data_IF_712158917815
#
_entry.id   IF_712158917815
#
_cell.length_a   1.000
_cell.length_b   1.000
_cell.length_c   1.000
_cell.angle_alpha   90.00
_cell.angle_beta   90.00
_cell.angle_gamma   90.00
#
_symmetry.space_group_name_H-M   'P 1'
#
loop_
_entity.id
_entity.type
_entity.pdbx_description
1 polymer ?
#
# COMPACT_ATOMS: atom_id res chain seq x y z
N UNK A 1 15.34 13.22 -4.53
CA UNK A 1 16.19 12.37 -5.50
C UNK A 1 15.72 10.31 -5.47
N UNK A 2 15.78 10.54 -4.07
CA UNK A 2 15.97 9.17 -3.45
C UNK A 2 14.71 8.29 -3.86
N UNK A 3 13.50 8.69 -3.84
CA UNK A 3 12.10 8.31 -4.65
C UNK A 3 12.42 7.97 -5.96
N UNK A 4 12.85 9.33 -6.51
CA UNK A 4 13.08 8.93 -8.21
C UNK A 4 14.37 7.93 -8.59
N UNK A 5 14.55 8.20 -7.71
CA UNK A 5 16.20 7.36 -8.06
C UNK A 5 15.48 5.41 -7.88
N UNK A 6 14.73 4.87 -6.97
CA UNK A 6 13.97 3.70 -6.27
C UNK A 6 13.14 3.86 -7.91
N UNK A 7 12.59 4.64 -8.14
CA UNK A 7 11.63 4.09 -9.36
C UNK A 7 11.98 3.87 -10.42
N UNK A 8 13.62 4.63 -10.90
CA UNK A 8 14.04 4.38 -12.01
C UNK A 8 15.08 2.95 -11.98
N UNK A 9 15.33 2.87 -10.43
CA UNK A 9 15.51 1.30 -10.32
C UNK A 9 14.48 0.33 -10.09
N UNK A 10 13.47 0.50 -10.73
CA UNK A 10 12.35 -0.47 -10.86
C UNK A 10 11.73 -0.57 -8.96
N UNK A 11 12.29 -0.08 -8.21
CA UNK A 11 11.81 -0.92 -6.87
C UNK A 11 13.31 -1.74 -6.47
N UNK A 12 14.10 -1.51 -6.84
CA UNK A 12 15.17 -2.91 -6.60
C UNK A 12 16.38 -2.02 -5.73
N UNK A 13 16.13 -2.27 -4.11
CA UNK A 13 17.57 -2.62 -3.36
C UNK A 13 18.53 -1.95 -3.72
N UNK A 14 18.89 -3.57 -4.37
CA UNK A 14 20.24 -3.70 -4.34
C UNK A 14 20.80 -2.60 -5.68
N UNK A 15 19.99 -2.42 -6.85
CA UNK A 15 20.28 -0.97 -7.47
C UNK A 15 21.00 0.50 -6.95
N UNK A 16 20.07 0.69 -5.58
CA UNK A 16 19.81 1.66 -4.44
C UNK A 16 21.46 1.75 -3.95
N UNK A 17 21.84 0.81 -3.59
CA UNK A 17 22.82 0.12 -2.88
C UNK A 17 24.14 1.03 -3.72
N UNK A 18 24.03 0.24 -5.16
CA UNK A 18 25.26 1.23 -5.99
C UNK A 18 25.24 2.19 -6.05
N UNK A 19 23.91 2.64 -6.72
CA UNK A 19 23.86 3.81 -7.15
C UNK A 19 23.87 5.23 -5.68
N UNK A 20 23.86 4.57 -4.64
CA UNK A 20 23.89 5.34 -3.56
C UNK A 20 25.43 5.02 -2.46
N UNK A 21 25.58 4.16 -3.35
CA UNK A 21 27.47 3.70 -2.34
C UNK A 21 26.78 3.81 -0.98
N UNK A 22 25.64 2.96 -0.89
CA UNK A 22 25.30 2.50 1.02
C UNK A 22 24.74 0.82 0.80
N UNK A 23 25.02 0.63 2.69
CA UNK A 23 24.65 -1.18 2.54
C UNK A 23 22.42 -0.87 2.57
N UNK A 24 22.48 -2.44 2.11
CA UNK A 24 21.46 -2.85 2.09
C UNK A 24 20.54 -2.11 3.24
N UNK A 25 20.94 -1.85 4.71
CA UNK A 25 19.89 -1.75 5.61
C UNK A 25 19.98 -0.39 5.45
N UNK A 26 21.26 0.36 5.04
CA UNK A 26 20.57 1.97 4.81
C UNK A 26 19.68 2.53 4.24
N UNK A 27 19.41 1.73 2.93
CA UNK A 27 18.43 2.37 2.01
C UNK A 27 17.11 1.81 2.35
N UNK A 28 16.83 0.29 2.84
CA UNK A 28 15.74 0.01 3.70
C UNK A 28 15.32 1.15 4.50
N UNK A 29 16.46 1.12 5.83
CA UNK A 29 16.14 2.10 7.09
C UNK A 29 15.18 3.61 6.02
N UNK A 30 15.60 4.32 5.27
CA UNK A 30 15.45 5.37 4.76
C UNK A 30 13.45 4.77 4.02
N UNK A 31 13.78 3.91 3.06
CA UNK A 31 12.35 3.41 2.93
C UNK A 31 11.42 3.67 4.12
N UNK A 32 11.83 2.78 4.74
CA UNK A 32 10.68 2.56 5.93
C UNK A 32 10.61 3.85 6.99
N UNK A 33 11.41 4.77 6.83
CA UNK A 33 11.38 6.44 7.43
C UNK A 33 10.18 7.14 6.73
N UNK A 34 10.33 7.17 5.07
CA UNK A 34 9.40 7.28 4.25
C UNK A 34 7.94 6.93 4.27
N UNK A 35 8.28 5.20 4.36
CA UNK A 35 6.84 4.58 4.57
C UNK A 35 5.91 5.44 5.43
N UNK A 36 6.71 5.51 7.12
CA UNK A 36 6.26 6.08 8.08
C UNK A 36 5.64 7.38 7.76
N UNK A 37 6.47 8.62 7.05
CA UNK A 37 5.66 9.16 6.63
C UNK A 37 4.42 9.20 5.97
N UNK A 38 4.34 8.59 5.26
CA UNK A 38 3.13 8.27 4.54
C UNK A 38 1.64 7.99 5.10
N UNK A 39 1.84 8.30 6.48
CA UNK A 39 0.69 7.81 7.30
C UNK A 39 -0.54 7.81 6.26
N UNK A 40 -1.55 6.96 5.84
CA UNK A 40 -2.44 6.57 5.72
C UNK A 40 -2.17 6.22 3.31
N UNK A 41 -1.47 5.55 2.84
CA UNK A 41 -1.75 4.63 1.65
C UNK A 41 -2.62 3.67 2.51
N UNK A 42 -3.63 3.77 2.62
CA UNK A 42 -4.71 2.34 3.00
C UNK A 42 -4.57 1.83 1.55
N UNK A 43 -3.80 0.72 1.09
CA UNK A 43 -3.77 -0.09 -0.23
C UNK A 43 -4.72 -0.66 0.04
N UNK A 44 -6.03 -0.84 0.84
CA UNK A 44 -7.13 -1.72 0.43
C UNK A 44 -7.72 -0.40 -0.49
N UNK A 45 -7.66 -1.20 -1.90
CA UNK A 45 -8.73 -0.75 -3.06
C UNK A 45 -10.16 -1.25 -1.65
N UNK A 46 -10.61 0.32 -1.70
CA UNK A 46 -12.25 -0.18 -1.30
C UNK A 46 -12.86 -1.47 -2.33
N UNK A 47 -13.11 -2.33 -1.49
CA UNK A 47 -13.47 -3.77 -2.04
C UNK A 47 -14.32 -3.44 -3.21
N UNK A 48 -13.97 -4.39 -4.54
CA UNK A 48 -14.90 -3.54 -5.38
C UNK A 48 -16.66 -4.13 -5.17
N UNK A 49 -17.63 -3.44 -5.50
CA UNK A 49 -19.27 -3.40 -5.28
C UNK A 49 -19.08 -5.39 -4.90
N UNK A 50 -18.96 -6.13 -6.13
CA UNK A 50 -18.97 -7.45 -6.41
C UNK A 50 -18.57 -7.68 -4.73
N UNK A 51 -17.47 -7.11 -4.30
CA UNK A 51 -16.69 -8.47 -3.41
C UNK A 51 -17.15 -8.06 -2.10
N UNK A 52 -17.99 -6.75 -1.88
CA UNK A 52 -18.43 -6.64 -0.93
C UNK A 52 -20.11 -7.55 -0.73
N UNK A 53 -20.90 -7.55 -2.14
CA UNK A 53 -21.90 -8.63 -2.57
C UNK A 53 -21.50 -10.04 -1.84
N UNK A 54 -20.54 -10.36 -2.40
CA UNK A 54 -19.86 -11.78 -2.44
C UNK A 54 -19.72 -11.88 -1.17
N UNK A 55 -19.35 -11.10 0.00
CA UNK A 55 -18.63 -11.27 1.31
C UNK A 55 -19.72 -11.63 2.34
N UNK A 56 -20.85 -10.84 1.65
CA UNK A 56 -22.07 -10.93 2.60
C UNK A 56 -23.05 -11.85 1.56
N UNK A 57 -22.72 -12.51 0.41
CA UNK A 57 -23.63 -13.44 0.69
C UNK A 57 -23.19 -15.06 1.00
N UNK A 58 -21.83 -14.75 1.28
CA UNK A 58 -20.65 -15.97 1.73
C UNK A 58 -21.29 -15.65 3.54
N UNK A 59 -21.72 -14.62 3.85
CA UNK A 59 -22.10 -14.27 5.79
C UNK A 59 -20.83 -13.95 6.39
N UNK A 60 -20.11 -13.75 5.22
CA UNK A 60 -18.40 -12.98 6.06
C UNK A 60 -18.61 -11.36 7.08
N UNK A 61 -19.63 -10.91 6.23
CA UNK A 61 -20.17 -10.05 7.09
C UNK A 61 -21.38 -9.24 6.86
N UNK A 62 -21.89 -8.70 8.12
CA UNK A 62 -23.38 -8.16 8.29
C UNK A 62 -24.13 -7.36 7.20
N UNK A 63 -25.34 -7.09 6.73
CA UNK A 63 -25.98 -6.39 6.16
C UNK A 63 -25.38 -4.93 6.75
N UNK A 64 -25.56 -4.63 7.50
CA UNK A 64 -25.15 -3.00 8.51
C UNK A 64 -23.30 -2.84 7.62
N UNK A 65 -22.93 -3.71 7.94
CA UNK A 65 -21.36 -3.42 7.33
C UNK A 65 -21.60 -3.37 6.30
N UNK A 66 -22.16 -4.40 5.20
CA UNK A 66 -22.03 -4.45 3.64
C UNK A 66 -22.80 -3.00 3.39
N UNK A 67 -23.38 -2.15 3.96
CA UNK A 67 -24.33 -0.61 3.63
C UNK A 67 -22.94 -0.19 4.20
N UNK A 68 -22.26 0.07 5.26
CA UNK A 68 -21.10 1.36 5.31
C UNK A 68 -20.17 1.11 4.23
N UNK A 69 -19.94 -0.06 3.90
CA UNK A 69 -18.76 -0.29 2.46
C UNK A 69 -19.22 0.43 1.26
N UNK A 70 -20.47 0.43 1.23
CA UNK A 70 -20.94 0.79 -0.02
C UNK A 70 -21.12 2.55 -0.01
N UNK A 71 -22.04 2.84 0.89
CA UNK A 71 -22.11 4.44 1.41
C UNK A 71 -20.86 5.20 1.35
N UNK A 72 -19.81 4.61 1.95
CA UNK A 72 -18.22 4.99 1.40
C UNK A 72 -18.27 5.30 0.22
N UNK A 73 -18.68 5.19 -0.71
CA UNK A 73 -18.50 5.57 -1.99
C UNK A 73 -19.09 6.78 -2.91
N UNK A 74 -20.21 8.00 -1.95
CA UNK A 74 -20.50 8.94 -2.59
C UNK A 74 -19.69 9.93 -2.02
#
# INVERSE_FOLDING_TARGET
MFVAAFLRSHGSIKEMEQVFGVSYPTVKARLNRIAASLEYVELDPKPARSDVLERLSRGEISAEQAIADLEGRR
#
